data_IF_585924137380
#
_entry.id   IF_585924137380
#
_cell.length_a   1.000
_cell.length_b   1.000
_cell.length_c   1.000
_cell.angle_alpha   90.00
_cell.angle_beta   90.00
_cell.angle_gamma   90.00
#
_symmetry.space_group_name_H-M   'P 1'
#
loop_
_entity.id
_entity.type
_entity.pdbx_description
1 polymer ?
#
# COMPACT_ATOMS: atom_id res chain seq x y z
N UNK A 1 -0.19 15.07 -13.57
CA UNK A 1 -0.50 14.02 -12.80
C UNK A 1 -0.35 14.31 -11.50
N UNK A 2 -1.61 13.68 -10.82
CA UNK A 2 -1.63 14.21 -9.25
C UNK A 2 -0.84 13.28 -8.45
N UNK A 3 0.48 13.47 -8.23
CA UNK A 3 1.05 12.61 -7.03
C UNK A 3 0.42 12.80 -5.86
N UNK A 4 -0.19 11.52 -4.72
CA UNK A 4 -0.69 11.48 -3.66
C UNK A 4 0.74 11.72 -2.78
N UNK A 5 -0.18 12.80 -1.84
CA UNK A 5 0.88 12.41 -0.56
C UNK A 5 1.41 10.90 -0.46
N UNK A 6 2.90 11.33 0.14
CA UNK A 6 3.44 9.59 0.57
C UNK A 6 2.88 9.57 2.37
N UNK A 7 2.39 8.37 2.40
CA UNK A 7 1.71 7.64 3.72
C UNK A 7 2.50 6.79 4.24
N UNK A 8 2.67 7.08 5.60
CA UNK A 8 3.78 5.93 6.08
C UNK A 8 2.41 5.25 7.31
N UNK A 9 3.06 4.09 7.05
CA UNK A 9 2.33 3.27 8.09
C UNK A 9 3.49 2.46 9.11
N UNK A 10 3.38 2.08 10.52
CA UNK A 10 3.99 1.76 11.28
C UNK A 10 3.73 0.27 12.05
N UNK A 11 4.75 -0.63 12.54
CA UNK A 11 4.06 -1.64 13.19
C UNK A 11 4.21 -3.09 12.17
N UNK A 12 5.06 -2.52 10.72
CA UNK A 12 4.67 -3.55 9.51
C UNK A 12 5.88 -4.27 9.81
N UNK A 13 5.68 -5.65 10.77
CA UNK A 13 6.80 -6.36 10.95
C UNK A 13 6.77 -7.19 9.63
N UNK A 14 7.72 -8.29 9.55
CA UNK A 14 7.66 -9.59 8.62
C UNK A 14 6.87 -10.20 8.25
N UNK A 15 6.09 -10.47 10.05
CA UNK A 15 4.83 -11.20 9.78
C UNK A 15 3.86 -10.26 9.23
N UNK A 16 3.40 -9.28 9.63
CA UNK A 16 2.56 -8.10 9.24
C UNK A 16 2.33 -7.96 7.28
N UNK A 17 3.92 -8.00 7.36
CA UNK A 17 3.78 -7.55 5.85
C UNK A 17 3.55 -8.84 4.72
N UNK A 18 4.11 -10.16 5.80
CA UNK A 18 3.44 -11.17 4.20
C UNK A 18 2.21 -11.49 5.05
N UNK A 19 1.16 -10.85 5.39
CA UNK A 19 -0.35 -11.28 5.95
C UNK A 19 -0.75 -9.85 4.81
N UNK A 20 -0.42 -8.65 4.70
CA UNK A 20 -0.91 -7.33 3.88
C UNK A 20 -0.40 -8.25 2.16
N UNK A 21 0.81 -8.71 2.10
CA UNK A 21 0.96 -9.53 0.52
C UNK A 21 -0.55 -10.77 0.26
N UNK A 22 -0.45 -11.45 1.67
CA UNK A 22 -1.93 -12.60 1.52
C UNK A 22 -3.16 -12.00 1.32
N UNK A 23 -3.55 -10.41 1.95
CA UNK A 23 -4.65 -10.14 1.67
C UNK A 23 -4.54 -9.01 0.62
N UNK A 24 -3.68 -8.20 0.38
CA UNK A 24 -3.62 -7.61 -1.21
C UNK A 24 -3.75 -8.78 -2.37
N UNK A 25 -3.30 -10.19 -2.52
CA UNK A 25 -3.93 -11.25 -3.05
C UNK A 25 -5.14 -11.11 -3.71
N UNK A 26 -5.53 -11.16 -2.08
CA UNK A 26 -7.05 -11.27 -2.40
C UNK A 26 -7.79 -10.19 -3.14
N UNK A 27 -7.57 -9.18 -2.50
CA UNK A 27 -8.11 -8.06 -3.38
C UNK A 27 -7.21 -7.61 -4.56
N UNK A 28 -6.57 -8.56 -5.29
CA UNK A 28 -6.43 -8.59 -6.67
C UNK A 28 -5.34 -7.73 -6.80
N UNK A 29 -4.22 -7.86 -6.14
CA UNK A 29 -2.79 -7.42 -6.27
C UNK A 29 -1.91 -7.91 -5.40
N UNK A 30 -0.72 -7.74 -6.34
CA UNK A 30 0.65 -8.69 -5.14
C UNK A 30 1.56 -7.39 -5.27
N UNK A 31 1.79 -7.43 -4.07
CA UNK A 31 2.90 -6.53 -3.41
C UNK A 31 4.26 -7.31 -3.43
N UNK A 32 5.21 -6.81 -3.99
CA UNK A 32 6.45 -7.83 -4.54
C UNK A 32 7.52 -8.18 -2.67
N UNK A 33 7.92 -9.24 -2.65
CA UNK A 33 8.73 -9.47 -1.57
C UNK A 33 10.14 -9.09 -1.09
N UNK A 34 9.94 -7.90 -1.17
CA UNK A 34 11.49 -7.07 -1.20
C UNK A 34 10.83 -5.78 -0.40
N UNK A 35 12.17 -5.34 0.38
CA UNK A 35 12.21 -4.00 1.40
C UNK A 35 11.84 -2.69 0.54
N UNK A 36 11.77 -2.70 -1.20
CA UNK A 36 11.01 -1.68 -1.65
C UNK A 36 10.96 -2.28 -3.32
N UNK A 37 10.10 -1.82 -3.55
CA UNK A 37 9.29 -1.85 -4.97
C UNK A 37 8.12 -1.10 -5.12
N UNK A 38 7.59 -1.39 -6.84
CA UNK A 38 6.22 -1.05 -6.97
C UNK A 38 5.12 -2.18 -7.25
N UNK A 39 4.13 -1.32 -7.19
CA UNK A 39 2.79 -2.29 -7.16
C UNK A 39 1.69 -1.76 -8.10
N UNK A 40 0.79 -2.17 -8.62
CA UNK A 40 -0.29 -1.65 -9.48
C UNK A 40 -1.72 -2.47 -8.53
N UNK A 41 -2.21 -1.47 -7.95
CA UNK A 41 -3.73 -2.13 -7.45
C UNK A 41 -4.72 -1.43 -8.20
N UNK A 42 -6.07 -2.27 -8.90
CA UNK A 42 -7.12 -2.00 -9.39
C UNK A 42 -8.76 -1.35 -7.85
N UNK A 43 -8.42 -0.16 -8.02
CA UNK A 43 -9.51 0.59 -7.37
C UNK A 43 -10.70 1.17 -8.08
N UNK A 44 -11.66 0.53 -8.01
CA UNK A 44 -13.53 0.86 -9.00
C UNK A 44 -13.29 0.79 -10.38
N UNK A 45 -11.71 -0.40 -10.59
CA UNK A 45 -11.76 -0.87 -11.98
C UNK A 45 -10.65 0.04 -12.67
N UNK A 46 -10.33 0.45 -12.45
CA UNK A 46 -9.03 1.62 -12.45
C UNK A 46 -7.47 1.35 -11.77
N UNK A 47 -6.49 1.25 -12.63
CA UNK A 47 -4.86 1.13 -12.67
C UNK A 47 -4.76 1.97 -12.05
N UNK A 48 -4.22 2.27 -10.65
CA UNK A 48 -2.89 3.06 -9.74
C UNK A 48 -1.95 2.61 -9.58
N UNK A 49 -0.75 2.96 -9.37
CA UNK A 49 0.10 2.73 -9.57
C UNK A 49 1.15 3.08 -8.25
N UNK A 50 1.70 2.13 -7.44
CA UNK A 50 2.12 3.07 -6.03
C UNK A 50 3.70 2.43 -6.12
N UNK A 51 4.18 2.84 -5.43
CA UNK A 51 5.40 2.64 -4.57
C UNK A 51 5.50 2.56 -3.50
N UNK A 52 6.66 1.49 -2.91
CA UNK A 52 6.61 1.36 -1.67
C UNK A 52 7.96 1.39 -0.99
N UNK A 53 8.34 1.28 0.48
CA UNK A 53 9.51 1.31 1.21
C UNK A 53 9.05 0.44 2.74
N UNK A 54 9.55 -0.71 2.58
CA UNK A 54 9.08 -1.12 3.95
C UNK A 54 10.55 -1.42 4.55
N UNK A 55 10.97 -0.58 5.22
CA UNK A 55 11.71 -0.74 6.91
C UNK A 55 11.76 -1.43 7.59
N UNK A 56 12.33 -3.11 7.02
CA UNK A 56 12.88 -3.99 8.07
C UNK A 56 12.82 -3.95 9.90
N UNK A 57 14.20 -2.60 10.08
CA UNK A 57 14.26 -2.41 11.17
C UNK A 57 13.50 -1.57 12.03
N UNK A 58 12.79 -0.50 11.32
CA UNK A 58 11.99 0.91 11.95
C UNK A 58 10.25 0.04 11.92
N UNK A 59 10.39 -0.92 11.13
CA UNK A 59 9.22 -1.91 10.82
C UNK A 59 7.47 -0.46 10.30
N UNK A 60 8.40 0.34 9.50
CA UNK A 60 7.63 1.32 8.82
C UNK A 60 7.59 0.97 7.49
N UNK A 61 6.38 1.53 6.61
CA UNK A 61 6.43 1.18 5.55
C UNK A 61 6.03 2.53 4.91
N UNK A 62 6.58 3.09 3.87
CA UNK A 62 5.87 4.11 3.26
C UNK A 62 5.56 3.62 1.94
N UNK A 63 4.19 3.97 1.75
CA UNK A 63 3.16 4.42 0.25
C UNK A 63 3.27 5.60 -0.37
N UNK A 64 3.62 5.35 -1.49
CA UNK A 64 3.87 6.65 -2.51
C UNK A 64 2.86 6.39 -3.69
N UNK A 65 1.93 7.58 -3.80
CA UNK A 65 0.73 6.87 -5.03
C UNK A 65 2.05 7.23 -6.48
N UNK A 66 2.56 6.86 -7.21
CA UNK A 66 3.15 7.52 -8.57
C UNK A 66 1.91 7.55 -10.02
N UNK A 67 1.37 6.66 -9.70
CA UNK A 67 0.16 6.89 -11.12
C UNK A 67 -1.22 6.76 -10.25
N UNK A 68 -1.87 7.53 -10.91
CA UNK A 68 -3.52 7.66 -10.57
C UNK A 68 -3.92 8.17 -11.76
N UNK A 69 -5.66 7.78 -11.90
CA UNK A 69 -6.45 8.51 -12.69
C UNK A 69 -6.96 9.53 -12.18
N UNK A 70 -7.47 10.53 -12.87
CA UNK A 70 -7.75 11.90 -12.26
C UNK A 70 -9.29 11.46 -11.72
N UNK A 71 -9.86 10.56 -11.62
CA UNK A 71 -11.37 10.08 -11.36
C UNK A 71 -11.03 9.50 -9.97
N UNK A 72 -10.07 9.03 -9.54
CA UNK A 72 -9.70 8.85 -8.34
C UNK A 72 -9.12 9.45 -7.50
N UNK A 73 -9.44 9.58 -6.49
CA UNK A 73 -9.23 10.46 -5.10
C UNK A 73 -8.10 10.14 -4.10
N UNK A 74 -7.29 10.63 -4.12
CA UNK A 74 -6.02 9.82 -2.97
C UNK A 74 -6.69 9.28 -1.88
N UNK A 75 -7.77 10.24 -1.25
CA UNK A 75 -8.86 9.68 0.01
C UNK A 75 -9.38 8.36 -0.35
N UNK A 76 -9.98 7.49 -1.31
CA UNK A 76 -10.71 6.92 -1.50
C UNK A 76 -9.21 5.82 -1.63
N UNK A 77 -8.50 5.93 -2.63
CA UNK A 77 -6.97 4.96 -2.36
C UNK A 77 -6.22 4.80 -0.74
N UNK A 78 -6.13 5.99 0.27
CA UNK A 78 -6.05 5.76 0.89
C UNK A 78 -6.79 5.19 2.16
N UNK A 79 -7.71 4.90 1.94
CA UNK A 79 -8.47 4.12 2.77
C UNK A 79 -8.72 2.93 2.38
N UNK A 80 -8.91 2.10 1.37
CA UNK A 80 -8.09 1.20 0.41
C UNK A 80 -7.33 0.46 1.46
N UNK A 81 -5.78 1.36 1.53
CA UNK A 81 -4.68 0.94 1.57
C UNK A 81 -4.51 0.97 3.62
N UNK A 82 -5.14 2.19 4.10
CA UNK A 82 -5.24 2.01 5.27
C UNK A 82 -6.56 1.04 6.32
N UNK A 83 -7.10 0.03 5.41
CA UNK A 83 -8.15 -1.02 5.32
C UNK A 83 -7.20 -2.28 5.28
N UNK A 84 -6.44 -2.52 4.33
CA UNK A 84 -5.39 -3.43 3.93
C UNK A 84 -4.39 -3.92 4.90
N UNK A 85 -4.21 -2.73 5.83
CA UNK A 85 -3.23 -2.35 6.87
C UNK A 85 -3.53 -2.84 7.97
N UNK A 86 -4.83 -2.22 8.23
CA UNK A 86 -5.35 -2.48 9.27
C UNK A 86 -5.64 -4.11 9.52
N UNK A 87 -6.30 -4.83 8.31
CA UNK A 87 -6.72 -6.24 8.20
C UNK A 87 -5.32 -7.16 8.58
N UNK A 88 -4.20 -6.37 7.75
CA UNK A 88 -2.55 -6.84 8.12
C UNK A 88 -2.44 -7.29 9.37
N UNK A 89 -2.65 -6.24 10.54
CA UNK A 89 -2.26 -6.31 11.50
C UNK A 89 -1.25 -5.23 11.79
N UNK A 90 -1.40 -4.30 10.99
CA UNK A 90 -0.45 -2.64 10.57
C UNK A 90 -1.00 -1.74 11.47
N UNK A 91 -0.53 -0.65 11.85
CA UNK A 91 -1.31 0.73 12.07
C UNK A 91 -0.66 1.77 10.96
N UNK A 92 -1.87 2.45 11.08
CA UNK A 92 -2.03 3.92 10.20
C UNK A 92 -1.18 4.96 11.30
N UNK A 93 0.30 5.61 10.10
CA UNK A 93 1.16 6.45 11.24
C UNK A 93 1.15 7.82 10.91
#
# INVERSE_FOLDING_TARGET
MAACSTWTYKGISSSVFRSLQAVGRKQGFTIPNAASGKFTISVAGMNVGFQYGWDTKAQVLLLQCENKPMLLGCSTIKSFADKIIAESGGKIG
#
